data_IF_388462698116
#
_entry.id   IF_388462698116
#
_cell.length_a   1.000
_cell.length_b   1.000
_cell.length_c   1.000
_cell.angle_alpha   90.00
_cell.angle_beta   90.00
_cell.angle_gamma   90.00
#
_symmetry.space_group_name_H-M   'P 1'
#
loop_
_entity.id
_entity.type
_entity.pdbx_description
1 polymer ?
#
# COMPACT_ATOMS: atom_id res chain seq x y z
N UNK A 1 -42.65 -42.55 -0.03
CA UNK A 1 -43.24 -41.73 1.06
C UNK A 1 -42.49 -41.80 2.59
N UNK A 2 -41.83 -40.54 2.67
CA UNK A 2 -41.12 -39.93 3.94
C UNK A 2 -40.30 -40.97 4.82
N UNK A 3 -38.84 -40.43 4.98
CA UNK A 3 -38.64 -40.43 6.40
C UNK A 3 -37.35 -39.23 6.24
N UNK A 4 -37.57 -38.18 7.32
CA UNK A 4 -36.42 -37.31 7.58
C UNK A 4 -35.63 -37.76 8.59
N UNK A 5 -34.23 -38.04 8.43
CA UNK A 5 -33.65 -38.06 10.00
C UNK A 5 -32.53 -37.22 10.24
N UNK A 6 -32.62 -36.13 10.59
CA UNK A 6 -31.47 -35.42 10.91
C UNK A 6 -30.84 -36.09 12.28
N UNK A 7 -29.53 -35.81 12.37
CA UNK A 7 -28.94 -36.21 14.14
C UNK A 7 -27.70 -35.19 14.02
N UNK A 8 -28.15 -34.20 15.29
CA UNK A 8 -26.70 -33.47 15.84
C UNK A 8 -26.88 -33.95 17.04
N UNK A 9 -25.15 -34.16 17.13
CA UNK A 9 -24.37 -34.13 18.48
C UNK A 9 -22.94 -34.45 18.68
N UNK A 10 -21.86 -33.09 18.34
CA UNK A 10 -21.07 -32.14 19.23
C UNK A 10 -19.95 -33.21 20.14
N UNK A 11 -18.99 -32.21 19.56
CA UNK A 11 -17.74 -32.40 20.08
C UNK A 11 -17.09 -31.56 20.22
N UNK A 12 -17.21 -30.59 21.40
CA UNK A 12 -16.65 -29.33 21.86
C UNK A 12 -15.12 -29.19 22.37
N UNK A 13 -14.19 -28.11 21.97
CA UNK A 13 -12.92 -27.95 22.48
C UNK A 13 -12.85 -26.31 22.15
N UNK A 14 -13.14 -25.54 23.07
CA UNK A 14 -12.28 -23.82 22.88
C UNK A 14 -11.05 -24.06 23.16
N UNK A 15 -10.26 -22.96 23.02
CA UNK A 15 -9.76 -21.75 22.81
C UNK A 15 -8.84 -21.09 21.75
N UNK A 16 -7.97 -19.76 22.30
CA UNK A 16 -8.48 -18.68 21.54
C UNK A 16 -7.25 -18.12 20.60
N UNK A 17 -7.94 -16.92 19.99
CA UNK A 17 -7.25 -16.07 19.36
C UNK A 17 -6.91 -16.15 17.55
N UNK A 18 -8.10 -16.21 17.25
CA UNK A 18 -8.25 -15.53 15.91
C UNK A 18 -8.55 -14.02 15.54
N UNK A 19 -6.73 -13.77 15.06
CA UNK A 19 -7.34 -12.51 14.14
C UNK A 19 -8.28 -12.73 12.89
N UNK A 20 -9.20 -11.59 12.19
CA UNK A 20 -9.61 -11.61 11.15
C UNK A 20 -8.60 -11.94 10.30
N UNK A 21 -8.09 -13.11 9.76
CA UNK A 21 -7.96 -13.29 8.31
C UNK A 21 -9.18 -13.06 7.02
N UNK A 22 -9.31 -12.25 6.41
CA UNK A 22 -10.12 -12.27 5.40
C UNK A 22 -10.62 -13.05 5.01
N UNK A 23 -10.62 -14.64 5.02
CA UNK A 23 -11.58 -15.49 4.52
C UNK A 23 -12.88 -15.22 3.69
N UNK A 24 -12.50 -14.60 2.79
CA UNK A 24 -13.81 -14.21 1.83
C UNK A 24 -14.84 -15.87 1.26
N UNK A 25 -15.66 -15.68 2.31
CA UNK A 25 -16.96 -16.90 2.90
C UNK A 25 -17.27 -16.89 1.10
N UNK A 26 -17.51 -17.92 0.70
CA UNK A 26 -18.04 -17.89 -0.52
C UNK A 26 -19.59 -17.78 -1.18
N UNK A 27 -20.39 -17.82 0.09
CA UNK A 27 -21.66 -17.62 0.76
C UNK A 27 -21.91 -15.81 0.70
N UNK A 28 -20.96 -15.21 1.37
CA UNK A 28 -21.11 -14.11 1.83
C UNK A 28 -21.32 -13.33 0.34
N UNK A 29 -20.74 -13.76 -0.87
CA UNK A 29 -20.45 -13.39 -2.14
C UNK A 29 -22.15 -13.18 -2.54
N UNK A 30 -22.99 -14.21 -2.52
CA UNK A 30 -24.28 -13.96 -3.06
C UNK A 30 -25.14 -13.19 -2.23
N UNK A 31 -25.11 -13.22 -0.80
CA UNK A 31 -26.30 -12.00 -0.08
C UNK A 31 -25.36 -10.59 -0.82
N UNK A 32 -24.25 -10.11 -1.11
CA UNK A 32 -23.63 -9.09 -1.42
C UNK A 32 -24.15 -8.47 -2.43
N UNK A 33 -24.38 -9.26 -3.72
CA UNK A 33 -24.99 -9.38 -4.93
C UNK A 33 -26.26 -8.51 -4.65
N UNK A 34 -27.40 -9.37 -3.58
CA UNK A 34 -28.96 -9.02 -3.86
C UNK A 34 -28.45 -7.61 -2.45
N UNK A 35 -28.25 -7.64 -2.02
CA UNK A 35 -27.62 -6.10 -1.00
C UNK A 35 -26.99 -4.80 -2.27
N UNK A 36 -26.87 -5.10 -3.30
CA UNK A 36 -26.27 -4.08 -3.97
C UNK A 36 -24.73 -3.74 -3.53
N UNK A 37 -24.32 -4.55 -2.96
CA UNK A 37 -22.70 -4.52 -2.67
C UNK A 37 -21.68 -4.76 -3.62
N UNK A 38 -21.98 -4.55 -5.08
CA UNK A 38 -21.35 -5.19 -6.41
C UNK A 38 -19.76 -4.22 -6.05
N UNK A 39 -19.12 -3.97 -5.29
CA UNK A 39 -17.74 -3.34 -5.41
C UNK A 39 -16.77 -4.46 -5.13
N UNK A 40 -16.38 -5.56 -6.29
CA UNK A 40 -14.61 -5.88 -6.02
C UNK A 40 -13.85 -5.19 -5.80
N UNK A 41 -13.28 -5.30 -4.50
CA UNK A 41 -11.96 -4.23 -4.41
C UNK A 41 -10.64 -4.74 -4.94
N UNK A 42 -10.86 -3.83 -6.33
CA UNK A 42 -10.09 -4.46 -7.33
C UNK A 42 -9.00 -3.32 -7.11
N UNK A 43 -8.46 -2.72 -6.12
CA UNK A 43 -7.00 -1.97 -6.20
C UNK A 43 -6.67 -2.34 -4.76
N UNK A 44 -4.85 -1.42 -5.03
CA UNK A 44 -4.11 -2.03 -4.11
C UNK A 44 -3.40 -0.61 -4.12
N UNK A 45 -1.92 -0.75 -2.85
CA UNK A 45 -1.87 0.67 -2.26
C UNK A 45 -0.32 0.29 -2.06
N UNK A 46 0.62 1.20 -2.34
CA UNK A 46 1.75 1.10 -2.10
C UNK A 46 2.07 2.35 -0.56
N UNK A 47 2.36 1.42 0.31
CA UNK A 47 2.40 2.19 1.46
C UNK A 47 3.55 2.90 1.74
N UNK A 48 5.05 2.18 1.55
CA UNK A 48 6.42 2.81 2.06
C UNK A 48 7.13 2.08 0.73
N UNK A 49 8.24 3.26 0.33
CA UNK A 49 9.22 2.67 -0.64
C UNK A 49 10.01 3.30 0.11
N UNK A 50 11.54 2.55 -0.20
CA UNK A 50 12.65 3.22 0.53
C UNK A 50 14.30 3.01 -0.29
N UNK A 51 15.01 3.55 0.20
CA UNK A 51 16.60 3.22 -0.62
C UNK A 51 17.71 3.31 -0.18
N UNK A 52 18.47 3.46 0.00
CA UNK A 52 20.28 3.97 0.00
C UNK A 52 20.58 3.71 -1.52
N UNK A 53 21.74 4.66 -1.26
CA UNK A 53 22.69 4.53 -2.84
C UNK A 53 23.80 3.61 -2.99
N UNK A 54 23.54 2.76 -2.03
CA UNK A 54 24.95 2.06 -2.89
C UNK A 54 24.59 0.76 -3.41
N UNK A 55 23.65 1.28 -4.49
CA UNK A 55 23.80 0.40 -6.02
C UNK A 55 24.60 0.79 -6.94
N UNK A 56 25.73 -0.35 -6.75
CA UNK A 56 26.87 0.31 -7.48
C UNK A 56 26.65 -0.14 -8.95
N UNK A 57 26.89 0.04 -10.15
CA UNK A 57 26.60 -0.88 -11.36
C UNK A 57 28.58 -1.44 -11.05
N UNK A 58 28.49 -2.79 -12.06
CA UNK A 58 29.66 -3.40 -12.34
C UNK A 58 29.58 -3.53 -13.53
N UNK A 59 28.76 -4.01 -14.57
CA UNK A 59 28.45 -3.96 -16.25
C UNK A 59 27.50 -3.76 -16.87
N UNK A 60 27.63 -2.47 -17.90
CA UNK A 60 26.72 -1.88 -18.85
C UNK A 60 25.90 -0.59 -19.46
N UNK A 61 26.21 0.08 -18.83
CA UNK A 61 25.23 1.60 -18.27
C UNK A 61 24.33 1.91 -17.64
N UNK A 62 23.15 0.73 -17.18
CA UNK A 62 22.05 0.89 -16.20
C UNK A 62 22.26 1.66 -14.90
N UNK A 63 21.67 2.82 -14.84
CA UNK A 63 21.23 4.00 -13.89
C UNK A 63 20.75 3.17 -12.40
N UNK A 64 20.81 3.10 -11.40
CA UNK A 64 19.79 2.74 -10.20
C UNK A 64 18.58 3.20 -9.88
N UNK A 65 17.86 4.38 -10.49
CA UNK A 65 16.62 4.64 -11.04
C UNK A 65 16.01 3.80 -12.02
N UNK A 66 16.21 3.14 -13.08
CA UNK A 66 16.18 2.57 -13.80
C UNK A 66 15.68 1.18 -13.11
N UNK A 67 16.78 0.54 -12.47
CA UNK A 67 16.01 -0.77 -11.61
C UNK A 67 14.87 -0.36 -10.72
N UNK A 68 15.00 0.93 -10.04
CA UNK A 68 13.47 1.05 -8.89
C UNK A 68 12.44 1.51 -9.90
N UNK A 69 12.39 1.78 -11.34
CA UNK A 69 11.07 1.81 -12.13
C UNK A 69 10.44 0.74 -13.08
N UNK A 70 11.44 -0.40 -13.24
CA UNK A 70 11.26 -1.82 -13.27
C UNK A 70 10.84 -2.35 -11.76
N UNK A 71 11.48 -2.39 -10.65
CA UNK A 71 10.83 -3.05 -9.67
C UNK A 71 9.20 -2.98 -9.42
N UNK A 72 8.86 -1.28 -9.81
CA UNK A 72 7.61 -0.66 -9.45
C UNK A 72 6.71 -1.47 -10.66
N UNK A 73 7.05 -1.44 -12.17
CA UNK A 73 6.49 -1.60 -12.81
C UNK A 73 6.30 -3.23 -12.92
N UNK A 74 7.02 -4.63 -12.37
CA UNK A 74 6.97 -5.66 -11.86
C UNK A 74 6.08 -5.60 -11.32
N UNK A 75 5.72 -4.56 -10.52
CA UNK A 75 4.79 -4.83 -9.30
C UNK A 75 3.07 -4.30 -9.68
N UNK A 76 3.25 -3.73 -10.47
CA UNK A 76 2.32 -3.08 -11.41
C UNK A 76 1.45 -4.23 -12.46
N UNK A 77 2.45 -4.65 -13.24
CA UNK A 77 1.80 -6.26 -13.77
C UNK A 77 1.75 -7.22 -13.10
N UNK A 78 2.58 -7.73 -11.51
CA UNK A 78 2.11 -8.30 -10.81
C UNK A 78 0.46 -8.36 -10.54
N UNK A 79 0.25 -7.18 -9.76
CA UNK A 79 -1.08 -6.54 -9.48
C UNK A 79 -1.88 -6.96 -10.27
N UNK A 80 -1.93 -6.35 -11.05
CA UNK A 80 -2.95 -6.29 -12.32
C UNK A 80 -3.15 -7.86 -12.41
N UNK A 81 -2.29 -9.24 -12.75
CA UNK A 81 -2.25 -10.38 -13.21
C UNK A 81 -3.34 -11.30 -12.24
N UNK A 82 -3.27 -10.69 -10.84
CA UNK A 82 -4.22 -11.28 -9.89
C UNK A 82 -5.10 -10.42 -9.70
N UNK A 83 -5.42 -9.64 -10.85
CA UNK A 83 -6.87 -9.42 -10.79
C UNK A 83 -7.03 -7.67 -10.12
N UNK A 84 -6.19 -7.19 -9.57
CA UNK A 84 -6.73 -5.76 -8.92
C UNK A 84 -6.25 -4.54 -10.52
N UNK A 85 -7.35 -3.96 -10.46
CA UNK A 85 -7.70 -2.88 -11.13
C UNK A 85 -6.96 -1.47 -11.59
N UNK A 86 -6.41 -1.17 -9.81
CA UNK A 86 -6.40 0.09 -9.87
C UNK A 86 -4.96 -0.11 -8.90
N UNK A 87 -4.10 0.84 -8.83
CA UNK A 87 -2.99 1.34 -7.60
C UNK A 87 -3.32 2.46 -7.22
N UNK A 88 -3.61 2.97 -6.29
CA UNK A 88 -2.97 4.44 -5.26
C UNK A 88 -2.23 4.68 -4.67
N UNK A 89 -1.36 5.59 -5.08
CA UNK A 89 0.20 5.91 -4.38
C UNK A 89 -0.33 7.37 -3.53
N UNK A 90 0.10 7.32 -2.00
CA UNK A 90 0.47 8.55 -1.63
C UNK A 90 1.53 8.93 -1.76
N UNK A 91 2.52 9.98 -1.86
CA UNK A 91 3.57 10.08 -2.49
C UNK A 91 3.47 11.26 -1.59
N UNK A 92 4.59 11.11 -0.32
CA UNK A 92 5.39 11.51 0.48
C UNK A 92 6.56 11.53 0.91
N UNK A 93 7.31 12.61 0.49
CA UNK A 93 8.61 12.71 1.43
C UNK A 93 8.99 12.43 2.56
N UNK A 94 9.73 12.52 1.98
CA UNK A 94 10.53 12.06 4.02
C UNK A 94 10.60 13.46 4.76
N UNK A 95 9.95 13.72 5.68
CA UNK A 95 10.05 14.86 6.71
C UNK A 95 10.71 14.93 7.55
N UNK A 96 11.42 16.12 8.08
CA UNK A 96 12.57 15.87 9.20
C UNK A 96 13.09 14.46 9.58
N UNK A 97 13.10 14.32 10.56
CA UNK A 97 14.38 13.22 11.07
C UNK A 97 13.16 11.71 10.86
N UNK A 98 12.19 11.16 10.49
CA UNK A 98 11.70 10.70 9.61
C UNK A 98 12.43 9.40 8.86
N UNK A 99 12.21 8.14 9.34
CA UNK A 99 12.82 7.03 8.36
C UNK A 99 11.85 6.01 7.89
N UNK A 100 11.94 5.69 6.53
CA UNK A 100 11.05 4.73 5.92
C UNK A 100 11.59 3.30 6.55
N UNK A 101 12.72 2.40 6.10
CA UNK A 101 12.81 1.40 6.15
C UNK A 101 14.20 0.94 6.73
N UNK A 102 14.95 2.41 6.31
CA UNK A 102 16.67 2.34 6.61
C UNK A 102 17.13 3.11 7.60
N UNK A 103 17.35 2.63 8.56
CA UNK A 103 17.80 3.17 9.96
C UNK A 103 19.44 4.10 9.96
N UNK A 104 19.37 5.39 9.94
CA UNK A 104 20.47 6.48 9.73
C UNK A 104 20.95 5.79 8.28
N UNK A 105 20.57 6.78 7.16
CA UNK A 105 20.84 6.68 6.30
C UNK A 105 22.08 7.37 5.93
N UNK A 106 23.16 7.43 5.02
CA UNK A 106 24.24 8.05 4.74
C UNK A 106 24.29 9.36 4.72
N UNK A 107 24.98 10.43 5.32
CA UNK A 107 24.72 11.69 5.18
C UNK A 107 24.79 12.52 4.71
N UNK A 108 25.25 12.15 3.24
CA UNK A 108 25.79 12.49 2.12
C UNK A 108 24.48 12.66 1.22
N UNK A 109 23.56 11.32 1.79
CA UNK A 109 22.31 11.11 1.01
C UNK A 109 21.25 12.24 0.67
N UNK A 110 21.12 12.17 -0.39
CA UNK A 110 20.00 13.68 -0.82
C UNK A 110 18.62 12.34 -1.27
N UNK A 111 17.99 12.90 0.02
CA UNK A 111 17.03 13.21 0.21
C UNK A 111 15.86 13.87 -1.15
N UNK A 112 14.93 13.37 -2.09
CA UNK A 112 14.03 14.30 -2.97
C UNK A 112 13.11 14.96 -2.45
N UNK A 113 12.91 16.22 -2.21
CA UNK A 113 11.38 17.23 -1.84
C UNK A 113 10.03 16.00 -2.33
N UNK A 114 9.49 17.06 -1.93
CA UNK A 114 7.68 16.73 -2.87
C UNK A 114 7.45 16.45 -3.68
N UNK A 115 8.00 17.64 -4.49
CA UNK A 115 8.33 18.17 -6.06
C UNK A 115 9.00 17.10 -7.04
N UNK A 116 10.24 16.60 -6.44
CA UNK A 116 10.93 15.94 -6.91
C UNK A 116 10.18 14.40 -7.35
N UNK A 117 10.00 13.99 -6.38
CA UNK A 117 9.20 13.01 -5.92
C UNK A 117 8.28 12.51 -6.62
N UNK A 118 7.07 13.61 -6.72
CA UNK A 118 6.08 13.73 -7.56
C UNK A 118 6.69 13.64 -9.20
N UNK A 119 7.06 14.69 -9.25
CA UNK A 119 8.46 14.37 -10.98
C UNK A 119 8.39 13.08 -11.34
N UNK A 120 9.25 12.13 -9.82
CA UNK A 120 9.96 10.96 -10.39
C UNK A 120 8.46 9.78 -10.66
N UNK A 121 7.56 10.09 -10.02
CA UNK A 121 6.06 9.34 -10.05
C UNK A 121 5.76 9.42 -11.62
N UNK A 122 5.33 10.68 -12.03
CA UNK A 122 4.99 11.45 -13.35
C UNK A 122 5.43 10.87 -14.22
N UNK A 123 6.87 10.75 -14.21
CA UNK A 123 7.01 10.18 -15.35
C UNK A 123 7.40 8.94 -15.30
N UNK A 124 7.67 8.24 -14.40
CA UNK A 124 7.35 6.52 -14.11
C UNK A 124 6.09 6.04 -14.56
N UNK A 125 4.92 6.65 -14.19
CA UNK A 125 3.36 6.39 -15.00
C UNK A 125 3.36 7.03 -16.22
N UNK A 126 4.09 7.97 -17.29
CA UNK A 126 4.27 8.42 -18.26
C UNK A 126 5.00 7.38 -19.28
N UNK A 127 6.09 7.07 -18.40
CA UNK A 127 6.74 5.52 -19.42
C UNK A 127 6.38 4.10 -18.96
N UNK A 128 5.45 4.13 -18.16
CA UNK A 128 4.88 2.48 -18.01
C UNK A 128 3.51 2.28 -18.38
N UNK A 129 3.39 3.13 -19.92
CA UNK A 129 2.65 2.70 -20.69
C UNK A 129 1.73 1.52 -20.94
N UNK A 130 2.90 0.10 -21.07
CA UNK A 130 2.62 -0.77 -21.27
C UNK A 130 1.52 -1.53 -20.28
N UNK A 131 1.36 -1.21 -19.52
CA UNK A 131 0.57 -1.64 -17.97
C UNK A 131 -0.64 -0.70 -17.39
N UNK A 132 -0.47 0.73 -18.05
CA UNK A 132 -1.18 1.74 -17.31
C UNK A 132 -1.99 2.52 -18.43
N UNK A 133 -3.42 2.54 -18.51
CA UNK A 133 -4.30 3.56 -19.47
C UNK A 133 -4.01 4.73 -19.20
N UNK A 134 -4.24 5.38 -17.60
CA UNK A 134 -4.10 6.98 -17.43
C UNK A 134 -3.74 6.54 -16.01
N UNK A 135 -3.39 7.82 -15.38
CA UNK A 135 -3.81 8.04 -14.03
C UNK A 135 -3.97 9.60 -13.88
N UNK A 136 -4.51 9.89 -12.93
CA UNK A 136 -5.13 11.14 -11.99
C UNK A 136 -4.30 11.40 -11.10
N UNK A 137 -3.62 12.45 -10.87
CA UNK A 137 -3.12 13.39 -10.03
C UNK A 137 -4.22 14.07 -9.22
N UNK A 138 -4.26 13.84 -7.89
CA UNK A 138 -5.20 14.60 -7.03
C UNK A 138 -6.46 14.21 -7.84
N UNK A 139 -7.23 13.62 -7.54
CA UNK A 139 -8.40 13.44 -7.43
C UNK A 139 -9.38 14.27 -6.22
N UNK A 140 -10.01 15.05 -6.87
CA UNK A 140 -11.24 15.43 -5.64
C UNK A 140 -12.35 14.35 -5.58
N UNK A 141 -12.50 14.16 -4.00
CA UNK A 141 -13.73 12.79 -3.75
C UNK A 141 -15.05 13.42 -4.97
N UNK A 142 -14.91 14.36 -5.44
CA UNK A 142 -16.19 14.83 -6.21
C UNK A 142 -15.69 15.05 -7.55
N UNK A 143 -14.99 14.90 -8.12
CA UNK A 143 -14.05 15.74 -9.52
C UNK A 143 -15.57 14.87 -10.85
N UNK A 144 -16.32 15.86 -11.19
CA UNK A 144 -17.42 15.81 -11.77
C UNK A 144 -17.31 15.35 -13.57
N UNK A 145 -15.57 15.18 -13.25
CA UNK A 145 -15.57 15.06 -14.85
C UNK A 145 -15.20 13.51 -15.93
N UNK A 146 -15.48 12.96 -14.08
CA UNK A 146 -15.23 10.90 -15.14
C UNK A 146 -16.57 10.04 -13.81
N UNK A 147 -17.02 10.62 -12.55
CA UNK A 147 -17.68 10.36 -11.83
C UNK A 147 -18.82 10.73 -11.60
N UNK A 148 -20.27 11.07 -12.50
CA UNK A 148 -21.00 11.96 -12.20
C UNK A 148 -21.59 11.21 -10.52
N UNK A 149 -20.93 10.34 -9.84
CA UNK A 149 -21.80 9.45 -8.52
C UNK A 149 -21.02 9.43 -7.41
N UNK A 150 -19.41 10.21 -7.83
CA UNK A 150 -18.39 9.69 -6.66
C UNK A 150 -18.72 10.86 -5.43
N UNK A 151 -19.29 9.15 -4.04
CA UNK A 151 -19.77 10.37 -2.74
C UNK A 151 -18.02 10.39 -2.07
N UNK A 152 -18.21 11.03 -0.93
CA UNK A 152 -16.77 11.58 0.11
C UNK A 152 -16.84 9.93 0.36
N UNK A 153 -17.90 8.83 1.20
CA UNK A 153 -17.65 7.93 1.58
C UNK A 153 -17.06 6.88 0.67
N UNK A 154 -17.32 6.37 -0.92
CA UNK A 154 -16.87 6.02 -1.94
C UNK A 154 -14.90 6.35 -1.68
N UNK A 155 -14.91 7.65 -1.54
CA UNK A 155 -13.78 7.97 -1.69
C UNK A 155 -12.68 7.57 -0.47
N UNK A 156 -13.40 7.30 0.82
CA UNK A 156 -12.96 7.15 1.79
C UNK A 156 -12.98 5.95 1.61
N UNK A 157 -13.69 4.95 1.46
CA UNK A 157 -13.44 3.82 1.41
C UNK A 157 -12.14 3.22 0.46
N UNK A 158 -12.07 4.14 -0.54
CA UNK A 158 -11.00 3.18 -1.82
C UNK A 158 -9.78 4.26 -1.07
N UNK A 159 -9.66 4.78 -0.26
CA UNK A 159 -8.87 5.58 -0.13
C UNK A 159 -8.13 4.88 1.98
N UNK A 160 -9.03 3.99 2.11
CA UNK A 160 -8.93 3.42 3.78
C UNK A 160 -7.65 2.96 4.10
N UNK A 161 -6.50 2.28 3.44
CA UNK A 161 -5.91 1.33 3.71
C UNK A 161 -4.49 2.18 3.39
N UNK A 162 -4.75 3.61 2.59
CA UNK A 162 -3.61 4.13 2.39
C UNK A 162 -2.93 5.13 3.49
N UNK A 163 -1.67 5.32 3.28
CA UNK A 163 -1.20 6.20 4.44
C UNK A 163 -1.68 7.44 4.28
N UNK A 164 -2.74 8.22 3.46
CA UNK A 164 -3.04 9.00 3.27
C UNK A 164 -3.75 8.79 4.38
N UNK A 165 -5.21 8.10 4.60
CA UNK A 165 -6.31 7.95 5.38
C UNK A 165 -5.90 8.00 6.48
N UNK A 166 -4.76 7.26 7.14
CA UNK A 166 -4.05 6.77 8.09
C UNK A 166 -3.82 8.57 8.84
N UNK A 167 -2.80 9.38 8.16
CA UNK A 167 -2.74 10.39 8.31
C UNK A 167 -4.09 11.58 8.47
N UNK A 168 -5.06 11.53 7.47
CA UNK A 168 -6.11 12.44 8.04
C UNK A 168 -6.41 12.03 9.45
N UNK A 169 -6.38 10.51 9.64
CA UNK A 169 -7.23 10.01 10.73
C UNK A 169 -6.15 10.79 12.05
N UNK A 170 -5.28 10.38 11.73
CA UNK A 170 -4.34 11.35 12.94
C UNK A 170 -4.36 12.33 13.58
N UNK A 171 -4.64 13.40 11.97
CA UNK A 171 -4.98 15.06 12.50
C UNK A 171 -5.99 15.07 13.44
N UNK A 172 -7.63 14.36 12.48
CA UNK A 172 -8.57 14.73 13.21
C UNK A 172 -8.79 14.02 14.47
N UNK A 173 -7.98 12.59 15.05
CA UNK A 173 -7.42 12.51 16.34
C UNK A 173 -7.07 13.38 17.29
N UNK A 174 -6.32 14.13 16.61
CA UNK A 174 -5.48 15.37 17.57
C UNK A 174 -6.39 16.21 18.19
N UNK A 175 -7.31 16.73 17.57
CA UNK A 175 -8.18 17.55 17.69
C UNK A 175 -9.08 17.12 19.04
N UNK A 176 -9.13 15.80 19.60
CA UNK A 176 -9.87 15.48 20.82
C UNK A 176 -11.71 15.40 20.49
N UNK A 177 -11.88 15.78 19.37
CA UNK A 177 -13.33 15.92 19.13
C UNK A 177 -13.87 15.11 18.12
N UNK A 178 -13.26 14.02 17.73
CA UNK A 178 -13.63 12.99 16.80
C UNK A 178 -15.21 13.18 16.00
N UNK A 179 -15.14 13.74 14.82
CA UNK A 179 -16.79 13.75 13.99
C UNK A 179 -16.54 13.00 12.80
N UNK A 180 -17.81 12.45 12.50
CA UNK A 180 -17.71 12.04 11.09
C UNK A 180 -17.83 13.12 10.12
N UNK A 181 -18.23 14.40 10.67
CA UNK A 181 -18.33 15.60 9.65
C UNK A 181 -17.21 16.41 9.42
N UNK A 182 -16.64 16.60 10.63
CA UNK A 182 -15.17 16.85 10.52
C UNK A 182 -14.19 15.88 9.96
N UNK A 183 -14.10 14.67 10.02
CA UNK A 183 -13.60 13.90 8.87
C UNK A 183 -13.73 13.89 7.84
N UNK A 184 -14.61 13.72 7.40
CA UNK A 184 -15.36 13.78 6.00
C UNK A 184 -14.51 15.51 5.76
N UNK A 185 -14.63 16.45 6.31
CA UNK A 185 -14.04 17.70 5.64
C UNK A 185 -12.42 17.74 5.94
N UNK A 186 -11.97 17.08 6.81
CA UNK A 186 -10.08 16.71 6.47
C UNK A 186 -9.56 16.26 5.10
N UNK A 187 -10.82 14.72 4.60
CA UNK A 187 -10.15 14.60 3.55
C UNK A 187 -10.97 15.33 2.32
N UNK A 188 -11.95 16.42 2.32
CA UNK A 188 -12.43 17.09 1.47
C UNK A 188 -11.16 18.23 0.87
N UNK A 189 -10.74 18.58 2.21
CA UNK A 189 -9.89 19.63 2.08
C UNK A 189 -8.52 19.11 1.66
N UNK A 190 -7.83 18.23 1.88
CA UNK A 190 -6.65 17.62 1.69
C UNK A 190 -6.03 17.37 0.68
N UNK A 191 -6.56 17.32 -0.49
CA UNK A 191 -6.34 17.85 -1.68
C UNK A 191 -5.81 19.27 -2.10
N UNK A 192 -5.94 20.09 -1.68
CA UNK A 192 -6.75 21.37 -1.91
C UNK A 192 -5.14 22.10 -1.35
N UNK A 193 -5.21 21.55 0.25
CA UNK A 193 -3.83 22.01 1.19
C UNK A 193 -2.72 21.65 0.95
N UNK A 194 -3.22 20.29 0.10
CA UNK A 194 -1.64 19.36 0.25
C UNK A 194 -1.74 18.89 -1.43
N UNK A 195 -2.01 19.57 -2.66
CA UNK A 195 -2.25 18.80 -3.98
C UNK A 195 -0.32 17.90 -3.83
N UNK A 196 -0.81 17.49 -5.03
CA UNK A 196 0.25 16.55 -5.46
C UNK A 196 0.91 15.39 -4.42
N UNK A 197 -0.01 14.93 -4.00
CA UNK A 197 0.02 14.01 -2.92
C UNK A 197 -0.35 12.27 -3.26
N UNK A 198 -1.68 12.48 -4.14
CA UNK A 198 -2.23 11.16 -4.52
C UNK A 198 -2.31 11.19 -5.83
N UNK A 199 -2.07 9.75 -5.94
CA UNK A 199 -1.94 9.30 -7.53
C UNK A 199 -2.83 7.53 -7.58
N UNK A 200 -3.49 8.00 -8.43
CA UNK A 200 -4.82 6.90 -9.27
C UNK A 200 -4.34 6.38 -10.76
N UNK A 201 -3.64 5.09 -10.46
CA UNK A 201 -3.00 4.68 -11.54
C UNK A 201 -4.09 3.69 -11.70
N UNK A 202 -4.92 3.80 -13.17
CA UNK A 202 -5.69 2.50 -14.38
C UNK A 202 -4.66 2.04 -14.59
N UNK A 203 -4.94 0.53 -14.97
CA UNK A 203 -4.46 -0.58 -15.48
C UNK A 203 -5.35 -0.82 -16.93
N UNK A 204 -4.66 -0.95 -17.67
CA UNK A 204 -5.23 -1.53 -19.03
C UNK A 204 -6.10 -2.59 -18.92
N UNK A 205 -6.80 -2.71 -18.98
CA UNK A 205 -8.04 -3.67 -18.95
C UNK A 205 -7.76 -4.66 -20.42
N UNK A 206 -7.20 -6.21 -20.27
CA UNK A 206 -7.60 -7.36 -20.52
C UNK A 206 -8.72 -8.01 -19.51
N UNK A 207 -9.28 -8.50 -20.11
CA UNK A 207 -9.78 -9.86 -19.63
C UNK A 207 -8.84 -10.90 -19.29
N UNK A 208 -8.24 -10.62 -18.20
CA UNK A 208 -7.47 -11.52 -17.41
C UNK A 208 -8.68 -12.29 -16.34
N UNK A 209 -8.92 -13.36 -16.41
CA UNK A 209 -9.33 -14.02 -14.92
C UNK A 209 -8.50 -14.15 -14.17
N UNK A 210 -8.85 -13.22 -13.36
CA UNK A 210 -7.39 -13.21 -12.81
C UNK A 210 -7.26 -14.46 -11.81
N UNK A 211 -5.88 -14.52 -12.06
CA UNK A 211 -4.86 -15.75 -12.22
C UNK A 211 -5.02 -16.15 -10.19
N UNK A 212 -5.84 -17.30 -9.80
CA UNK A 212 -5.79 -17.63 -8.49
C UNK A 212 -4.34 -17.60 -7.95
N UNK A 213 -3.60 -17.22 -7.75
CA UNK A 213 -2.10 -17.14 -6.89
C UNK A 213 -2.60 -17.98 -5.73
N UNK A 214 -2.20 -18.98 -5.06
CA UNK A 214 -2.05 -19.64 -3.87
C UNK A 214 -0.69 -19.12 -3.09
N UNK A 215 -0.99 -18.00 -2.58
CA UNK A 215 0.73 -17.60 -1.76
C UNK A 215 0.83 -18.03 -0.39
N UNK A 216 1.66 -18.32 0.31
CA UNK A 216 1.58 -18.66 1.61
C UNK A 216 1.79 -16.86 2.51
N UNK A 217 0.94 -17.33 3.67
CA UNK A 217 1.05 -16.03 4.75
C UNK A 217 2.54 -16.31 5.01
N UNK A 218 3.30 -15.47 4.71
CA UNK A 218 4.38 -15.17 5.19
C UNK A 218 4.41 -13.89 6.54
N UNK A 219 3.86 -14.93 7.73
CA UNK A 219 4.27 -14.22 9.48
C UNK A 219 5.55 -13.98 9.91
N UNK A 220 5.81 -12.83 10.09
CA UNK A 220 7.29 -12.98 10.76
C UNK A 220 7.42 -11.27 11.41
N UNK A 221 8.19 -11.43 12.53
CA UNK A 221 7.52 -10.74 14.14
C UNK A 221 8.18 -9.19 13.29
N UNK A 222 9.87 -9.53 12.60
CA UNK A 222 10.19 -8.51 11.92
C UNK A 222 9.45 -7.17 11.11
N UNK A 223 8.88 -8.22 9.97
CA UNK A 223 8.28 -7.59 8.63
C UNK A 223 6.62 -7.28 9.18
N UNK A 224 6.11 -7.81 10.03
CA UNK A 224 4.91 -7.50 10.70
C UNK A 224 4.39 -5.79 10.74
N UNK A 225 5.73 -4.73 11.33
CA UNK A 225 4.85 -3.03 10.89
C UNK A 225 7.08 -2.54 10.36
N UNK A 226 6.34 -1.77 10.00
CA UNK A 226 7.42 -0.65 10.27
C UNK A 226 7.91 -0.04 11.27
N UNK A 227 7.70 -0.36 12.09
CA UNK A 227 7.77 0.12 13.94
C UNK A 227 8.89 -0.96 14.51
N UNK A 228 8.10 -2.30 13.84
CA UNK A 228 9.00 -3.31 14.83
C UNK A 228 10.25 -3.92 13.71
N UNK A 229 10.10 -3.12 12.51
CA UNK A 229 11.78 -3.27 11.96
C UNK A 229 12.65 -2.26 12.31
N UNK A 230 12.34 -0.85 12.74
CA UNK A 230 12.99 -0.05 13.11
C UNK A 230 13.62 -0.23 14.21
N UNK A 231 12.47 -0.49 15.62
CA UNK A 231 13.19 -1.36 16.57
C UNK A 231 13.65 -1.70 16.64
N UNK A 232 13.67 -2.96 16.17
CA UNK A 232 14.98 -3.99 16.17
C UNK A 232 16.50 -3.62 15.47
N UNK A 233 16.21 -2.69 14.36
CA UNK A 233 17.28 -2.04 13.71
C UNK A 233 18.16 -1.42 15.00
N UNK A 234 17.83 -0.03 15.70
CA UNK A 234 17.85 0.30 16.94
C UNK A 234 18.33 -0.31 18.41
N UNK A 235 17.72 -1.43 18.30
CA UNK A 235 18.01 -2.76 19.93
C UNK A 235 19.76 -2.95 19.13
N UNK A 236 19.79 -3.54 17.87
CA UNK A 236 20.70 -3.91 17.85
C UNK A 236 21.84 -3.11 16.95
N UNK A 237 22.07 -1.99 17.08
CA UNK A 237 22.69 -1.12 16.19
C UNK A 237 23.16 -1.61 15.04
N UNK A 238 22.11 -1.25 14.65
CA UNK A 238 22.48 -1.97 12.77
C UNK A 238 21.56 -0.47 11.86
N UNK A 239 22.73 0.08 11.04
CA UNK A 239 22.55 0.88 10.13
C UNK A 239 22.98 1.24 8.97
N UNK A 240 22.44 1.61 8.47
CA UNK A 240 22.91 1.85 6.69
C UNK A 240 23.88 3.46 6.05
N UNK A 241 24.00 3.78 7.43
CA UNK A 241 25.40 4.74 7.29
C UNK A 241 26.36 4.82 6.12
N UNK A 242 27.23 3.42 6.10
CA UNK A 242 27.97 3.20 4.98
C UNK A 242 27.56 1.99 4.37
N UNK A 243 28.12 1.67 3.19
CA UNK A 243 28.00 0.25 2.40
C UNK A 243 28.20 -0.51 3.19
N UNK A 244 29.51 -1.00 4.31
CA UNK A 244 29.69 -1.84 4.98
C UNK A 244 28.73 -2.28 6.15
N UNK A 245 28.19 -1.31 6.71
CA UNK A 245 26.99 -1.30 7.89
C UNK A 245 25.76 -1.94 7.04
N UNK A 246 25.33 -1.09 5.79
CA UNK A 246 24.66 -1.77 4.83
C UNK A 246 24.70 -3.22 4.79
N UNK A 247 25.78 -3.79 4.63
CA UNK A 247 26.25 -5.37 4.42
C UNK A 247 25.94 -6.39 5.54
N UNK A 248 26.63 -5.61 6.48
CA UNK A 248 26.22 -5.99 8.31
C UNK A 248 25.16 -6.13 8.53
N UNK A 249 24.31 -5.46 7.95
CA UNK A 249 22.69 -5.66 8.57
C UNK A 249 22.16 -6.44 7.51
N UNK A 250 22.51 -6.88 5.92
CA UNK A 250 22.25 -8.05 5.44
C UNK A 250 22.80 -8.96 5.43
N UNK A 251 24.39 -9.58 5.77
CA UNK A 251 24.93 -10.61 6.30
C UNK A 251 24.98 -10.94 7.69
N UNK A 252 24.43 -10.22 8.59
CA UNK A 252 24.71 -10.49 9.76
C UNK A 252 23.93 -11.81 10.26
N UNK A 253 24.70 -13.20 10.42
CA UNK A 253 23.99 -14.52 11.15
C UNK A 253 22.91 -13.94 12.03
N UNK A 254 23.16 -12.89 12.85
CA UNK A 254 22.21 -12.18 14.33
C UNK A 254 21.09 -11.57 13.47
N UNK A 255 21.16 -11.39 11.94
CA UNK A 255 19.81 -11.24 11.04
C UNK A 255 19.10 -12.36 11.18
N UNK A 256 19.54 -13.48 11.58
CA UNK A 256 18.23 -14.49 12.08
C UNK A 256 17.32 -14.02 13.04
N UNK A 257 16.52 -12.76 12.46
CA UNK A 257 15.76 -12.15 13.75
C UNK A 257 14.36 -13.18 12.61
#
# INVERSE_FOLDING_TARGET
MRIKKINKAAATRSNPRNHPVAVVDRDQSAQDKENGWQRSHKWCTINYLDSVPYFTRTVGGVKKTQVYDEIIYSYFEYSKMIGFERIHIFVCAIEGKNEYFFHRRPTLMELPDQDMLMSWYERLLHNGKKEIVWYVNTQRPTDGRRSRNRSVEDFIFEVSYSKFYRLAMEEELKSNKFSRPNFERVIESYPEERPNRLLFVHYKTKEVEGVEIEEETIDHKLTKSRSNWLKTLRKNDLSFASIDEAKNCCHSQNARI
#
